data_IF_202603143899
#
_entry.id   IF_202603143899
#
_cell.length_a   1.000
_cell.length_b   1.000
_cell.length_c   1.000
_cell.angle_alpha   90.00
_cell.angle_beta   90.00
_cell.angle_gamma   90.00
#
_symmetry.space_group_name_H-M   'P 1'
#
loop_
_entity.id
_entity.type
_entity.pdbx_description
1 polymer ?
#
# COMPACT_ATOMS: atom_id res chain seq x y z
N UNK A 1 -21.89 14.82 -7.17
CA UNK A 1 -21.06 13.39 -7.67
C UNK A 1 -19.40 14.13 -7.97
N UNK A 2 -18.91 14.71 -7.89
CA UNK A 2 -17.29 15.53 -7.70
C UNK A 2 -17.16 15.53 -6.47
N UNK A 3 -18.00 16.18 -5.44
CA UNK A 3 -17.56 15.89 -4.35
C UNK A 3 -17.35 15.08 -3.84
N UNK A 4 -18.18 13.95 -4.26
CA UNK A 4 -18.75 12.46 -3.34
C UNK A 4 -17.09 11.65 -4.13
N UNK A 5 -16.61 12.38 -5.25
CA UNK A 5 -15.36 11.64 -5.84
C UNK A 5 -13.85 12.22 -4.92
N UNK A 6 -13.86 13.21 -4.54
CA UNK A 6 -12.63 14.01 -4.27
C UNK A 6 -13.03 13.57 -2.34
N UNK A 7 -14.23 13.05 -2.07
CA UNK A 7 -13.80 12.76 -0.71
C UNK A 7 -13.16 11.67 -0.67
N UNK A 8 -13.28 10.56 -1.23
CA UNK A 8 -13.32 9.31 -1.57
C UNK A 8 -11.31 8.83 -2.29
N UNK A 9 -11.73 9.90 -3.08
CA UNK A 9 -9.85 9.82 -3.08
C UNK A 9 -8.82 10.26 -2.19
N UNK A 10 -9.30 11.40 -1.24
CA UNK A 10 -8.46 12.13 -0.17
C UNK A 10 -8.90 10.66 0.72
N UNK A 11 -10.02 10.06 0.96
CA UNK A 11 -9.82 8.83 2.25
C UNK A 11 -8.53 7.80 1.36
N UNK A 12 -9.05 7.41 0.18
CA UNK A 12 -7.93 6.36 -0.22
C UNK A 12 -6.85 6.69 0.02
N UNK A 13 -6.33 8.27 -0.13
CA UNK A 13 -4.84 8.43 0.02
C UNK A 13 -4.49 8.07 1.18
N UNK A 14 -5.72 8.96 2.04
CA UNK A 14 -5.21 8.74 3.55
C UNK A 14 -4.67 6.99 4.01
N UNK A 15 -5.86 5.83 3.61
CA UNK A 15 -5.96 4.98 4.30
C UNK A 15 -4.43 3.85 3.63
N UNK A 16 -4.27 4.30 2.54
CA UNK A 16 -3.11 3.44 1.67
C UNK A 16 -1.81 4.29 2.67
N UNK A 17 -1.57 5.75 2.48
CA UNK A 17 -0.20 5.73 2.72
C UNK A 17 -0.25 6.85 4.36
N UNK A 18 -0.73 6.83 4.90
CA UNK A 18 -0.90 7.33 6.18
C UNK A 18 -1.31 6.41 6.89
N UNK A 19 -2.55 6.01 7.11
CA UNK A 19 -2.82 4.67 8.26
C UNK A 19 -2.27 3.65 8.75
N UNK A 20 -1.65 3.52 9.28
CA UNK A 20 -0.97 1.85 9.68
C UNK A 20 -1.68 1.21 10.12
N UNK A 21 -1.64 -0.44 9.50
CA UNK A 21 -2.85 -1.55 10.19
C UNK A 21 -2.43 -2.27 10.58
N UNK A 22 -2.40 -2.82 11.60
CA UNK A 22 -2.60 -4.09 12.42
C UNK A 22 -2.73 -5.38 12.24
N UNK A 23 -2.98 -5.71 10.56
CA UNK A 23 -3.49 -6.38 10.37
C UNK A 23 -2.04 -7.44 10.13
N UNK A 24 -2.46 -8.86 9.88
CA UNK A 24 -1.37 -9.92 9.53
C UNK A 24 0.05 -9.53 8.18
N UNK A 25 -0.62 -8.49 7.41
CA UNK A 25 0.45 -8.62 6.54
C UNK A 25 1.32 -7.37 6.62
N UNK A 26 0.39 -5.83 7.02
CA UNK A 26 0.63 -4.97 7.52
C UNK A 26 1.22 -4.78 8.46
N UNK A 27 1.25 -5.51 9.69
CA UNK A 27 2.33 -5.51 10.99
C UNK A 27 2.83 -4.02 11.56
N UNK A 28 1.53 -3.24 11.49
CA UNK A 28 1.60 -2.01 11.98
C UNK A 28 2.31 -1.23 11.05
N UNK A 29 2.47 -1.27 9.87
CA UNK A 29 3.24 -0.65 8.43
C UNK A 29 1.28 -0.07 7.44
N UNK A 30 1.95 0.83 6.98
CA UNK A 30 0.58 0.85 6.01
C UNK A 30 0.15 0.21 5.32
N UNK A 31 -0.60 -0.25 3.75
CA UNK A 31 -0.46 -0.89 2.67
C UNK A 31 0.44 -0.55 1.72
N UNK A 32 0.39 0.87 1.54
CA UNK A 32 1.68 1.25 0.59
C UNK A 32 2.82 0.54 0.97
N UNK A 33 3.43 0.74 2.13
CA UNK A 33 4.79 0.29 2.69
C UNK A 33 4.85 -1.17 2.89
N UNK A 34 3.61 -2.01 2.54
CA UNK A 34 3.54 -3.42 2.47
C UNK A 34 3.64 -3.89 1.16
N UNK A 35 3.15 -2.96 0.07
CA UNK A 35 3.04 -3.40 -1.18
C UNK A 35 4.36 -2.84 -1.96
N UNK A 36 5.51 -1.93 -1.64
CA UNK A 36 6.77 -2.06 -2.20
C UNK A 36 7.32 -2.52 -1.37
N UNK A 37 7.19 -3.36 -0.31
CA UNK A 37 8.32 -4.50 0.26
C UNK A 37 7.90 -5.72 -0.54
N UNK A 38 6.66 -5.78 -0.58
CA UNK A 38 5.98 -6.91 -1.69
C UNK A 38 6.83 -7.11 -3.16
N UNK A 39 6.77 -6.03 -3.61
CA UNK A 39 7.25 -5.88 -5.03
C UNK A 39 9.39 -5.58 -5.31
N UNK A 40 9.58 -5.29 -4.28
CA UNK A 40 11.17 -5.78 -4.02
C UNK A 40 11.74 -6.70 -3.60
N UNK A 41 10.78 -7.91 -2.93
CA UNK A 41 11.19 -9.06 -3.02
C UNK A 41 10.76 -10.03 -3.83
N UNK A 42 9.88 -9.77 -4.67
CA UNK A 42 9.54 -10.00 -5.93
C UNK A 42 10.52 -9.82 -7.46
N UNK A 43 10.81 -8.68 -7.23
CA UNK A 43 12.45 -8.36 -7.84
C UNK A 43 13.12 -9.21 -7.65
N UNK A 44 13.98 -9.07 -5.91
CA UNK A 44 15.01 -9.86 -5.87
C UNK A 44 14.56 -11.63 -6.45
N UNK A 45 13.85 -11.92 -6.25
CA UNK A 45 13.59 -13.43 -6.55
C UNK A 45 13.43 -14.04 -7.88
N UNK A 46 12.51 -13.43 -8.47
CA UNK A 46 11.92 -13.40 -10.12
C UNK A 46 12.92 -12.48 -11.19
N UNK A 47 12.72 -11.37 -11.20
CA UNK A 47 13.89 -10.60 -12.03
C UNK A 47 15.63 -10.84 -11.87
N UNK A 48 15.93 -10.98 -10.87
CA UNK A 48 17.26 -10.81 -10.48
C UNK A 48 17.99 -12.46 -10.37
N UNK A 49 17.27 -13.52 -10.49
CA UNK A 49 17.36 -15.16 -10.31
C UNK A 49 17.86 -15.50 -12.08
N UNK A 50 17.06 -14.97 -12.95
CA UNK A 50 16.80 -14.79 -14.27
C UNK A 50 18.36 -14.50 -14.80
#
# INVERSE_FOLDING_TARGET
MEELQHDLDEWLNYYNTERTHQGKQCLGRTPMETLEEGKRIWMEKVINVA
#
